data_IF_767623931015
#
_entry.id   IF_767623931015
#
_cell.length_a   1.000
_cell.length_b   1.000
_cell.length_c   1.000
_cell.angle_alpha   90.00
_cell.angle_beta   90.00
_cell.angle_gamma   90.00
#
_symmetry.space_group_name_H-M   'P 1'
#
loop_
_entity.id
_entity.type
_entity.pdbx_description
1 polymer ?
#
# COMPACT_ATOMS: atom_id res chain seq x y z
N UNK A 1 15.07 -18.18 -28.61
CA UNK A 1 13.90 -18.44 -27.31
C UNK A 1 14.46 -19.71 -26.59
N UNK A 2 14.34 -19.96 -25.74
CA UNK A 2 15.08 -21.00 -24.90
C UNK A 2 13.66 -22.23 -24.66
N UNK A 3 13.54 -22.80 -25.66
CA UNK A 3 12.40 -23.46 -25.58
C UNK A 3 11.61 -24.60 -24.22
N UNK A 4 13.09 -24.88 -23.92
CA UNK A 4 12.47 -25.49 -22.29
C UNK A 4 11.87 -24.92 -21.06
N UNK A 5 12.44 -23.82 -21.11
CA UNK A 5 12.21 -22.73 -20.01
C UNK A 5 10.55 -22.60 -19.74
N UNK A 6 10.37 -22.95 -18.51
CA UNK A 6 9.08 -22.77 -18.06
C UNK A 6 8.77 -22.18 -16.57
N UNK A 7 8.13 -20.80 -16.22
CA UNK A 7 7.97 -20.20 -15.47
C UNK A 7 7.32 -20.74 -14.20
N UNK A 8 7.36 -20.95 -13.40
CA UNK A 8 6.44 -21.05 -12.63
C UNK A 8 4.88 -20.61 -12.21
N UNK A 9 5.50 -19.11 -12.74
CA UNK A 9 4.51 -18.06 -12.18
C UNK A 9 4.47 -17.51 -13.46
N UNK A 10 3.01 -16.86 -13.61
CA UNK A 10 3.40 -15.77 -14.83
C UNK A 10 3.51 -16.41 -16.54
N UNK A 11 4.02 -17.61 -16.86
CA UNK A 11 4.16 -18.57 -17.88
C UNK A 11 2.85 -18.61 -18.80
N UNK A 12 1.72 -17.70 -18.71
CA UNK A 12 0.29 -17.69 -19.79
C UNK A 12 1.01 -15.88 -20.37
N UNK A 13 0.96 -14.90 -19.37
CA UNK A 13 1.82 -13.56 -19.46
C UNK A 13 2.80 -13.67 -20.85
N UNK A 14 3.44 -14.84 -20.15
CA UNK A 14 4.92 -14.35 -21.06
C UNK A 14 4.66 -15.10 -22.65
N UNK A 15 3.49 -16.09 -22.63
CA UNK A 15 2.90 -16.53 -24.03
C UNK A 15 2.35 -15.76 -24.47
N UNK A 16 1.01 -15.15 -23.60
CA UNK A 16 0.64 -14.52 -24.02
C UNK A 16 1.37 -12.90 -24.92
N UNK A 17 2.31 -12.08 -24.08
CA UNK A 17 3.37 -11.28 -24.89
C UNK A 17 3.46 -11.48 -25.63
N UNK A 18 4.62 -13.21 -26.16
CA UNK A 18 5.06 -13.10 -27.24
C UNK A 18 4.24 -13.53 -28.37
N UNK A 19 3.11 -14.26 -28.12
CA UNK A 19 1.86 -14.57 -29.12
C UNK A 19 1.56 -12.81 -29.89
N UNK A 20 1.31 -12.10 -28.96
CA UNK A 20 0.82 -10.38 -29.21
C UNK A 20 1.53 -9.88 -30.04
N UNK A 21 3.15 -10.10 -29.70
CA UNK A 21 4.25 -9.57 -30.80
C UNK A 21 4.97 -10.11 -31.84
N UNK A 22 3.99 -11.99 -32.18
CA UNK A 22 4.42 -11.98 -33.05
C UNK A 22 3.37 -12.06 -33.72
N UNK A 23 2.14 -11.76 -33.71
CA UNK A 23 1.10 -11.47 -34.52
C UNK A 23 0.64 -9.53 -34.90
N UNK A 24 1.12 -9.11 -34.46
CA UNK A 24 1.49 -7.58 -34.08
C UNK A 24 2.05 -7.20 -35.90
N UNK A 25 1.47 -6.83 -36.89
CA UNK A 25 1.85 -6.71 -38.14
C UNK A 25 2.92 -5.40 -38.24
N UNK A 26 2.80 -4.27 -37.19
CA UNK A 26 3.89 -3.34 -37.27
C UNK A 26 3.78 -2.67 -35.60
N UNK A 27 5.18 -3.50 -35.44
CA UNK A 27 5.95 -3.96 -34.07
C UNK A 27 6.65 -2.62 -34.08
N UNK A 28 7.09 -1.42 -35.53
CA UNK A 28 7.98 -0.08 -34.45
C UNK A 28 7.31 0.78 -34.06
N UNK A 29 5.38 0.42 -34.37
CA UNK A 29 4.76 1.26 -33.90
C UNK A 29 3.47 1.42 -32.17
N UNK A 30 3.20 -0.16 -32.56
CA UNK A 30 2.22 -0.65 -31.44
C UNK A 30 3.38 -1.79 -30.85
N UNK A 31 4.50 -2.36 -31.22
CA UNK A 31 5.10 -3.54 -30.13
C UNK A 31 5.52 -2.89 -28.77
N UNK A 32 5.28 -3.94 -28.12
CA UNK A 32 6.38 -3.70 -26.70
C UNK A 32 7.27 -4.84 -26.41
N UNK A 33 8.12 -4.62 -25.91
CA UNK A 33 9.47 -4.97 -25.55
C UNK A 33 9.29 -6.39 -24.86
N UNK A 34 9.90 -7.19 -24.88
CA UNK A 34 10.16 -8.20 -24.33
C UNK A 34 11.50 -8.78 -24.11
N UNK A 35 11.76 -8.58 -22.98
CA UNK A 35 13.59 -8.52 -22.71
C UNK A 35 13.70 -9.79 -22.08
N UNK A 36 14.76 -10.32 -22.18
CA UNK A 36 15.18 -11.30 -21.23
C UNK A 36 16.70 -11.53 -20.96
N UNK A 37 16.95 -11.58 -19.44
CA UNK A 37 18.11 -11.93 -19.08
C UNK A 37 18.50 -13.46 -19.00
N UNK A 38 19.78 -13.59 -18.68
CA UNK A 38 20.22 -15.17 -18.46
C UNK A 38 21.34 -15.01 -17.56
N UNK A 39 21.17 -14.89 -16.38
CA UNK A 39 22.60 -15.20 -15.44
C UNK A 39 23.42 -16.23 -14.91
N UNK A 40 24.55 -16.58 -15.58
CA UNK A 40 24.91 -17.72 -15.01
C UNK A 40 25.52 -17.60 -13.41
N UNK A 41 25.52 -19.00 -12.44
CA UNK A 41 25.39 -18.61 -11.31
C UNK A 41 26.80 -20.19 -10.72
N UNK A 42 27.51 -20.70 -11.95
CA UNK A 42 27.86 -21.60 -11.49
C UNK A 42 27.17 -23.26 -11.86
N UNK A 43 26.92 -23.05 -10.53
CA UNK A 43 25.63 -24.21 -10.12
C UNK A 43 24.56 -24.19 -10.72
N UNK A 44 23.66 -23.07 -11.65
CA UNK A 44 22.16 -22.86 -11.91
C UNK A 44 22.68 -21.83 -12.33
N UNK A 45 21.49 -21.62 -13.38
CA UNK A 45 20.80 -19.95 -14.16
C UNK A 45 19.85 -19.86 -13.72
N UNK A 46 20.15 -18.70 -13.76
CA UNK A 46 18.88 -17.36 -13.98
C UNK A 46 18.34 -16.94 -14.82
N UNK A 47 17.05 -17.31 -15.59
CA UNK A 47 16.50 -17.02 -16.28
C UNK A 47 15.56 -15.87 -15.50
N UNK A 48 15.40 -14.54 -16.17
CA UNK A 48 14.36 -13.44 -15.78
C UNK A 48 13.63 -13.28 -17.49
N UNK A 49 12.27 -13.15 -17.32
CA UNK A 49 11.36 -12.36 -18.26
C UNK A 49 10.75 -11.25 -17.53
N UNK A 50 10.97 -10.16 -18.67
CA UNK A 50 9.80 -8.57 -18.32
C UNK A 50 9.64 -8.51 -19.20
N UNK A 51 8.62 -8.26 -19.41
CA UNK A 51 7.02 -8.07 -20.30
C UNK A 51 6.05 -6.59 -19.86
N UNK A 52 5.51 -6.34 -20.42
CA UNK A 52 4.50 -5.28 -19.69
C UNK A 52 3.11 -6.38 -20.37
N UNK A 53 2.18 -6.11 -18.94
CA UNK A 53 1.03 -6.72 -18.69
C UNK A 53 0.33 -5.95 -18.85
N UNK A 54 -0.88 -5.59 -19.25
CA UNK A 54 -2.14 -4.53 -18.80
C UNK A 54 -2.49 -4.26 -17.94
N UNK A 55 -2.96 -3.35 -17.75
CA UNK A 55 -3.46 -3.11 -15.97
C UNK A 55 -5.00 -4.21 -16.34
N UNK A 56 -5.53 -4.22 -15.37
CA UNK A 56 -6.60 -5.47 -15.09
C UNK A 56 -7.80 -4.47 -15.22
N UNK A 57 -8.47 -5.06 -16.13
CA UNK A 57 -10.28 -4.72 -17.00
C UNK A 57 -10.93 -3.89 -15.98
N UNK A 58 -10.90 -5.17 -14.59
CA UNK A 58 -11.91 -4.86 -13.72
C UNK A 58 -11.01 -4.15 -12.48
N UNK A 59 -11.42 -2.94 -12.20
CA UNK A 59 -10.82 -2.08 -11.16
C UNK A 59 -12.39 -1.58 -9.79
N UNK A 60 -12.23 -2.37 -8.76
CA UNK A 60 -12.66 -1.92 -8.19
C UNK A 60 -13.35 -0.81 -7.08
N UNK A 61 -13.14 0.49 -7.45
CA UNK A 61 -13.47 1.66 -7.19
C UNK A 61 -14.45 1.86 -6.58
N UNK A 62 -15.53 0.98 -5.82
CA UNK A 62 -16.79 1.62 -5.09
C UNK A 62 -16.86 1.49 -3.80
N UNK A 63 -16.78 2.81 -3.35
CA UNK A 63 -17.14 2.71 -1.77
C UNK A 63 -18.49 2.66 -1.48
N UNK A 64 -19.79 1.72 -2.32
CA UNK A 64 -21.18 1.66 -1.84
C UNK A 64 -21.12 0.95 -0.59
N UNK A 65 -20.27 -0.11 -0.24
CA UNK A 65 -20.08 -1.09 0.41
C UNK A 65 -19.53 -0.96 2.03
N UNK A 66 -18.87 0.30 1.30
CA UNK A 66 -17.40 0.86 2.40
C UNK A 66 -16.46 0.85 2.35
N UNK A 67 -14.98 0.52 2.94
CA UNK A 67 -13.86 0.29 2.25
C UNK A 67 -12.70 0.18 3.66
N UNK A 68 -11.77 -0.33 3.47
CA UNK A 68 -10.71 -0.79 3.98
C UNK A 68 -9.83 -0.17 4.68
N UNK A 69 -9.62 0.76 5.64
CA UNK A 69 -8.39 1.45 6.07
C UNK A 69 -7.37 0.74 6.42
N UNK A 70 -6.00 1.14 6.71
CA UNK A 70 -4.70 0.84 6.60
C UNK A 70 -3.79 1.61 7.02
N UNK A 71 -3.34 1.44 8.31
CA UNK A 71 -2.13 1.78 9.01
C UNK A 71 -0.59 1.26 9.11
N UNK A 72 0.17 1.36 8.21
CA UNK A 72 1.21 0.44 8.47
C UNK A 72 2.26 0.95 9.08
N UNK A 73 2.90 0.02 9.65
CA UNK A 73 4.06 0.20 10.88
C UNK A 73 4.84 -0.84 10.47
N UNK A 74 6.05 -0.81 11.58
CA UNK A 74 7.31 -1.44 10.86
C UNK A 74 7.01 -2.86 11.60
N UNK A 75 6.21 -2.86 12.52
CA UNK A 75 6.26 -4.85 13.04
C UNK A 75 4.60 -4.91 12.86
N UNK A 76 4.24 -4.00 12.33
CA UNK A 76 2.52 -4.67 11.89
C UNK A 76 1.47 -4.24 10.51
N UNK A 77 0.90 -4.15 9.98
CA UNK A 77 0.02 -3.69 9.20
C UNK A 77 -1.39 -3.58 10.11
N UNK A 78 -2.22 -2.32 10.46
CA UNK A 78 -3.27 -2.13 11.41
C UNK A 78 -3.96 -1.91 10.29
N UNK A 79 -5.59 -2.86 10.37
CA UNK A 79 -6.75 -2.84 9.51
C UNK A 79 -8.27 -2.75 9.86
N UNK A 80 -9.17 -1.54 9.42
CA UNK A 80 -10.20 -1.48 9.95
C UNK A 80 -10.92 -0.92 8.53
N UNK A 81 -12.19 -2.51 8.57
CA UNK A 81 -12.79 -2.33 7.80
C UNK A 81 -14.23 -1.76 8.29
N UNK A 82 -14.79 -0.88 7.63
CA UNK A 82 -15.62 0.30 7.74
C UNK A 82 -17.27 -0.23 6.81
N UNK A 83 -18.40 0.38 7.00
CA UNK A 83 -19.88 -0.30 6.14
C UNK A 83 -19.89 1.07 5.48
N UNK A 84 -20.96 1.40 4.41
CA UNK A 84 -21.57 2.24 3.74
C UNK A 84 -21.64 3.74 4.74
N UNK A 85 -21.69 3.47 5.83
CA UNK A 85 -22.29 5.18 6.55
C UNK A 85 -21.10 5.24 7.34
N UNK A 86 -19.83 4.50 7.53
CA UNK A 86 -18.46 4.44 7.73
C UNK A 86 -18.49 4.34 9.29
N UNK A 87 -19.23 3.52 9.40
CA UNK A 87 -19.44 2.83 10.88
C UNK A 87 -18.17 1.04 10.88
N UNK A 88 -17.23 1.01 11.98
CA UNK A 88 -16.44 -0.08 12.00
C UNK A 88 -17.06 -0.94 12.41
N UNK A 89 -16.53 -1.98 11.17
CA UNK A 89 -17.55 -3.56 11.56
C UNK A 89 -16.15 -4.40 11.95
N UNK A 90 -15.26 -4.05 12.06
CA UNK A 90 -13.41 -5.22 12.44
C UNK A 90 -12.68 -4.45 12.35
N UNK A 91 -11.94 -4.85 12.90
CA UNK A 91 -10.38 -4.02 13.13
C UNK A 91 -9.59 -5.17 14.01
N UNK A 92 -8.57 -5.58 12.99
CA UNK A 92 -7.63 -6.15 13.32
C UNK A 92 -5.91 -5.90 13.27
N UNK A 93 -4.81 -6.06 13.18
CA UNK A 93 -3.38 -6.51 12.71
C UNK A 93 -2.46 -7.73 12.31
N UNK A 94 -1.97 -7.20 11.25
CA UNK A 94 -1.57 -8.26 10.93
C UNK A 94 0.08 -7.95 11.39
N UNK A 95 0.47 -8.77 11.89
CA UNK A 95 1.85 -8.57 12.68
C UNK A 95 3.24 -9.43 12.25
N UNK A 96 4.40 -8.96 12.02
CA UNK A 96 5.36 -8.95 11.15
C UNK A 96 6.55 -9.05 11.85
N UNK A 97 7.51 -9.91 11.73
CA UNK A 97 9.06 -9.39 12.26
C UNK A 97 9.79 -9.31 11.65
N UNK A 98 10.84 -8.20 11.32
CA UNK A 98 11.92 -7.40 10.35
C UNK A 98 13.08 -8.05 11.39
N UNK A 99 13.55 -8.39 11.95
CA UNK A 99 14.28 -7.91 12.59
C UNK A 99 15.82 -8.98 12.58
N UNK A 100 16.86 -9.06 12.43
CA UNK A 100 17.70 -9.71 12.17
C UNK A 100 17.95 -10.48 10.28
N UNK A 101 16.65 -9.34 9.76
CA UNK A 101 16.33 -10.16 8.62
C UNK A 101 16.98 -9.36 7.56
N UNK A 102 17.33 -10.10 6.30
CA UNK A 102 17.95 -9.43 5.01
C UNK A 102 17.18 -8.55 3.94
N UNK A 103 17.59 -7.89 3.81
CA UNK A 103 15.70 -7.17 1.98
C UNK A 103 15.44 -8.38 1.69
N UNK A 104 15.76 -9.44 1.14
CA UNK A 104 15.22 -9.97 0.34
C UNK A 104 14.13 -10.64 1.64
N UNK A 105 14.25 -11.61 2.91
CA UNK A 105 13.79 -11.85 3.77
C UNK A 105 12.43 -10.94 3.85
N UNK A 106 12.97 -9.70 4.39
CA UNK A 106 11.90 -8.67 4.45
C UNK A 106 10.84 -8.49 3.36
N UNK A 107 11.14 -8.33 2.23
CA UNK A 107 10.40 -8.13 0.95
C UNK A 107 9.31 -9.28 1.05
N UNK A 108 9.63 -10.59 1.26
CA UNK A 108 8.75 -11.82 1.46
C UNK A 108 8.18 -11.90 2.19
N UNK A 109 8.38 -11.61 3.81
CA UNK A 109 7.50 -10.93 5.09
C UNK A 109 6.35 -10.20 4.43
N UNK A 110 6.67 -9.03 4.32
CA UNK A 110 6.12 -8.06 3.86
C UNK A 110 4.78 -8.14 3.06
N UNK A 111 5.27 -9.00 1.96
CA UNK A 111 4.29 -9.17 0.52
C UNK A 111 3.59 -10.85 1.13
N UNK A 112 4.01 -11.69 2.04
CA UNK A 112 2.92 -12.22 2.37
C UNK A 112 1.63 -11.94 3.38
N UNK A 113 1.71 -10.51 4.00
CA UNK A 113 1.16 -9.95 4.77
C UNK A 113 -0.35 -8.79 3.99
N UNK A 114 0.38 -8.48 2.84
CA UNK A 114 0.20 -8.20 2.01
C UNK A 114 -0.95 -8.96 1.02
N UNK A 115 -0.73 -9.93 0.63
CA UNK A 115 -1.51 -10.83 0.22
C UNK A 115 -2.68 -10.53 1.00
N UNK A 116 -2.42 -10.96 2.67
CA UNK A 116 -3.39 -11.02 3.43
C UNK A 116 -4.19 -10.11 3.23
N UNK A 117 -4.30 -9.46 3.61
CA UNK A 117 -4.51 -7.76 3.24
C UNK A 117 -5.71 -7.48 2.12
N UNK A 118 -5.01 -7.95 1.21
CA UNK A 118 -5.64 -7.55 -0.29
C UNK A 118 -6.77 -8.51 -0.48
N UNK A 119 -6.65 -9.99 0.00
CA UNK A 119 -7.51 -11.06 -0.14
C UNK A 119 -8.40 -10.69 0.73
N UNK A 120 -8.39 -10.20 1.87
CA UNK A 120 -9.40 -9.53 2.41
C UNK A 120 -10.39 -8.57 2.06
N UNK A 121 -9.62 -7.63 1.61
CA UNK A 121 -10.57 -6.60 0.57
C UNK A 121 -10.91 -7.13 -0.22
N UNK A 122 -10.33 -8.14 -0.99
CA UNK A 122 -11.54 -8.70 -2.30
C UNK A 122 -12.44 -9.62 -1.80
N UNK A 123 -12.48 -10.22 -0.50
CA UNK A 123 -13.53 -10.72 0.17
C UNK A 123 -14.49 -10.19 0.87
N UNK A 124 -14.43 -8.81 0.48
CA UNK A 124 -15.37 -7.87 1.23
C UNK A 124 -16.08 -7.20 0.08
N UNK A 125 -15.24 -7.25 -1.33
CA UNK A 125 -15.67 -6.27 -1.95
C UNK A 125 -15.57 -4.72 -2.13
N UNK A 126 -13.97 -4.45 -1.48
CA UNK A 126 -14.04 -3.15 -0.74
C UNK A 126 -12.53 -2.19 -1.08
N UNK A 127 -12.46 -1.54 -1.57
CA UNK A 127 -11.36 -0.42 -1.98
C UNK A 127 -10.68 -0.76 -0.55
N UNK A 128 -9.31 -0.57 -0.59
CA UNK A 128 -8.32 0.18 0.25
C UNK A 128 -8.10 1.49 0.64
N UNK A 129 -7.78 1.98 1.61
CA UNK A 129 -7.04 3.60 1.67
C UNK A 129 -6.02 3.30 2.92
N UNK A 130 -4.59 4.12 2.34
CA UNK A 130 -3.71 4.34 3.03
C UNK A 130 -3.51 5.52 3.34
N UNK A 131 -2.44 5.59 3.94
CA UNK A 131 -2.02 7.58 4.18
C UNK A 131 -1.16 7.60 3.36
N UNK A 132 -0.87 9.15 2.58
CA UNK A 132 0.29 9.58 1.81
C UNK A 132 1.58 9.12 2.66
N UNK A 133 2.69 8.58 2.22
CA UNK A 133 4.01 8.88 3.00
C UNK A 133 3.94 10.44 3.20
N UNK A 134 4.21 10.31 4.89
CA UNK A 134 4.97 11.48 5.08
C UNK A 134 6.53 11.81 5.10
N UNK A 135 7.06 12.27 4.44
CA UNK A 135 8.13 12.33 4.42
C UNK A 135 8.34 13.57 5.84
N UNK A 136 8.24 13.88 6.00
CA UNK A 136 8.31 15.02 7.20
C UNK A 136 8.62 14.21 8.64
N UNK A 137 7.68 13.08 9.01
CA UNK A 137 7.93 12.14 10.04
C UNK A 137 7.96 11.23 10.26
N UNK A 138 9.08 10.89 11.23
CA UNK A 138 9.33 9.24 11.74
C UNK A 138 8.37 8.66 12.44
N UNK A 139 7.81 7.81 11.89
CA UNK A 139 6.88 6.52 13.47
C UNK A 139 7.53 5.85 13.90
N UNK A 140 8.93 5.66 13.82
CA UNK A 140 10.23 5.31 14.50
C UNK A 140 10.96 6.06 15.18
N UNK A 141 10.44 6.52 16.71
CA UNK A 141 11.68 6.85 17.56
C UNK A 141 12.22 6.01 18.61
N UNK A 142 13.99 5.42 18.27
CA UNK A 142 14.07 4.67 19.02
C UNK A 142 15.17 5.94 20.26
N UNK A 143 14.81 5.70 21.44
CA UNK A 143 15.19 6.93 22.46
C UNK A 143 16.52 6.41 22.28
N UNK A 144 16.94 5.61 22.22
CA UNK A 144 18.92 5.29 21.76
C UNK A 144 19.30 5.27 20.64
N UNK A 145 19.27 5.59 19.38
CA UNK A 145 20.02 5.59 18.09
C UNK A 145 19.69 6.55 17.48
N UNK A 146 20.88 7.08 16.47
CA UNK A 146 21.20 7.85 15.47
C UNK A 146 19.28 8.15 14.77
N UNK A 147 18.72 9.22 15.31
CA UNK A 147 17.18 9.72 14.71
C UNK A 147 17.11 9.48 13.26
N UNK A 148 18.12 10.27 12.19
CA UNK A 148 18.01 10.31 11.11
C UNK A 148 18.16 8.87 10.10
N UNK A 149 19.04 8.01 10.53
CA UNK A 149 19.43 6.57 10.23
C UNK A 149 17.58 5.98 10.45
N UNK A 150 17.71 5.98 11.75
CA UNK A 150 15.93 5.10 11.98
C UNK A 150 15.18 5.71 10.93
N UNK A 151 15.02 6.84 10.78
CA UNK A 151 14.05 8.04 10.03
C UNK A 151 14.12 6.90 8.29
N UNK A 152 15.35 7.29 8.11
CA UNK A 152 15.66 6.58 6.61
C UNK A 152 15.46 5.34 6.66
N UNK A 153 15.40 4.20 7.07
CA UNK A 153 15.05 2.96 7.62
C UNK A 153 13.74 2.45 7.38
N UNK A 154 12.99 3.51 8.07
CA UNK A 154 11.51 3.43 8.33
C UNK A 154 11.28 4.19 7.35
N UNK A 155 11.17 4.85 6.52
CA UNK A 155 10.66 5.08 5.12
C UNK A 155 10.95 4.70 4.10
N UNK A 156 12.08 3.71 3.86
CA UNK A 156 12.62 3.08 3.15
C UNK A 156 11.33 1.91 3.00
N UNK A 157 11.04 1.29 4.39
CA UNK A 157 10.45 -0.24 4.69
C UNK A 157 8.84 0.29 4.34
N UNK A 158 8.09 1.89 4.72
CA UNK A 158 7.00 2.13 4.22
C UNK A 158 6.91 2.20 3.02
N UNK A 159 7.99 2.53 2.19
CA UNK A 159 7.66 2.43 0.95
C UNK A 159 7.63 1.73 -0.07
N UNK A 160 8.69 0.23 0.65
CA UNK A 160 8.26 -1.18 0.18
C UNK A 160 7.02 -1.42 0.16
N UNK A 161 6.03 -1.29 1.73
CA UNK A 161 4.42 -1.87 1.97
C UNK A 161 4.03 -1.28 1.17
N UNK A 162 4.11 0.18 0.89
CA UNK A 162 2.98 1.06 -0.16
C UNK A 162 3.17 0.27 -1.31
N UNK A 163 4.10 0.18 -1.93
CA UNK A 163 4.84 -0.28 -3.45
C UNK A 163 3.83 -1.86 -3.55
N UNK A 164 4.45 -2.90 -2.83
CA UNK A 164 3.77 -4.31 -2.64
C UNK A 164 2.27 -4.35 -2.30
N UNK A 165 1.52 -3.08 -1.61
CA UNK A 165 -0.16 -2.96 -1.52
C UNK A 165 -0.15 -2.65 -3.17
N UNK A 166 0.11 -1.74 -3.60
CA UNK A 166 -0.30 -1.26 -4.92
C UNK A 166 -0.32 -2.09 -6.17
N UNK A 167 1.09 -3.10 -6.01
CA UNK A 167 1.10 -3.53 -6.81
C UNK A 167 0.20 -4.92 -6.82
N UNK A 168 0.35 -4.97 -5.52
CA UNK A 168 -0.59 -6.28 -5.46
C UNK A 168 -2.29 -6.27 -5.57
N UNK A 169 -2.71 -5.36 -5.34
CA UNK A 169 -3.77 -4.29 -5.15
C UNK A 169 -4.63 -4.26 -6.73
N UNK A 170 -3.52 -3.51 -7.62
CA UNK A 170 -3.48 -3.47 -9.05
C UNK A 170 -3.93 -4.93 -9.63
N UNK A 171 -3.12 -6.21 -9.54
CA UNK A 171 -3.35 -7.42 -9.98
C UNK A 171 -4.91 -8.42 -9.45
N UNK A 172 -5.08 -7.51 -8.39
CA UNK A 172 -6.45 -8.42 -7.69
C UNK A 172 -7.84 -7.50 -8.01
N UNK A 173 -6.93 -5.87 -8.83
CA UNK A 173 -8.32 -5.07 -9.15
C UNK A 173 -9.39 -4.33 -8.36
N UNK A 174 -8.53 -4.33 -7.25
CA UNK A 174 -8.76 -3.88 -6.04
C UNK A 174 -8.20 -2.00 -5.81
N UNK A 175 -8.80 -0.91 -5.99
CA UNK A 175 -8.70 0.32 -5.89
C UNK A 175 -7.77 0.82 -4.54
N UNK A 176 -6.93 1.43 -4.61
CA UNK A 176 -5.97 1.84 -3.28
C UNK A 176 -6.43 3.72 -3.26
N UNK A 177 -7.32 3.92 -2.35
CA UNK A 177 -7.14 5.62 -2.05
C UNK A 177 -6.13 5.91 -1.21
N UNK A 178 -5.62 7.04 -1.54
CA UNK A 178 -4.75 7.54 -0.82
C UNK A 178 -5.25 9.45 -0.17
N UNK A 179 -5.19 8.65 1.29
CA UNK A 179 -5.52 10.13 2.05
C UNK A 179 -4.14 11.04 2.62
N UNK A 180 -4.30 12.13 2.56
CA UNK A 180 -3.77 13.05 3.75
C UNK A 180 -3.48 12.18 5.17
N UNK A 181 -1.93 12.36 5.50
CA UNK A 181 -1.79 11.52 6.64
C UNK A 181 -2.31 12.57 8.09
N UNK A 182 -3.03 13.85 8.04
CA UNK A 182 -2.70 14.95 9.20
C UNK A 182 -3.89 14.12 9.88
N UNK A 183 -2.98 14.11 11.14
CA UNK A 183 -3.79 13.92 12.54
C UNK A 183 -4.56 12.81 12.84
N UNK A 184 -4.38 11.72 11.84
CA UNK A 184 -4.87 10.35 11.57
C UNK A 184 -5.09 9.63 13.28
N UNK A 185 -3.62 9.60 13.31
CA UNK A 185 -3.19 8.88 14.92
C UNK A 185 -3.94 9.87 16.11
N UNK A 186 -3.97 10.99 16.07
CA UNK A 186 -4.31 11.97 17.16
C UNK A 186 -5.57 11.63 17.18
N UNK A 187 -6.26 11.80 16.26
CA UNK A 187 -7.84 11.59 15.69
C UNK A 187 -8.09 10.09 16.33
N UNK A 188 -7.58 9.30 16.01
CA UNK A 188 -8.07 7.74 16.29
C UNK A 188 -7.86 7.69 18.11
N UNK A 189 -6.51 8.51 18.91
CA UNK A 189 -6.67 7.65 19.72
C UNK A 189 -7.67 8.60 20.72
N UNK A 190 -8.00 10.31 20.50
CA UNK A 190 -8.86 10.91 20.70
C UNK A 190 -10.60 10.51 21.07
N UNK A 191 -10.93 10.31 19.77
CA UNK A 191 -12.41 9.80 19.68
C UNK A 191 -12.54 8.02 19.61
N UNK A 192 -11.91 7.56 19.01
CA UNK A 192 -12.25 5.95 18.51
C UNK A 192 -11.27 4.89 19.37
N UNK A 193 -10.29 4.95 20.27
CA UNK A 193 -9.17 3.81 20.70
C UNK A 193 -10.46 3.82 21.83
N UNK A 194 -10.55 4.42 22.94
CA UNK A 194 -11.70 4.05 23.77
C UNK A 194 -13.10 3.36 23.61
N UNK A 195 -13.87 4.20 22.43
CA UNK A 195 -14.89 3.68 22.00
C UNK A 195 -15.66 2.33 21.30
N UNK A 196 -14.11 2.04 20.50
CA UNK A 196 -14.06 0.79 19.75
C UNK A 196 -13.26 -0.48 20.59
N UNK A 197 -12.77 0.14 21.99
CA UNK A 197 -11.80 -0.77 21.88
C UNK A 197 -10.84 -1.18 21.02
N UNK A 198 -9.90 -0.82 20.40
CA UNK A 198 -9.08 -1.14 19.92
C UNK A 198 -7.98 0.08 20.22
N UNK A 199 -6.37 -1.01 19.39
CA UNK A 199 -5.33 -0.25 19.12
C UNK A 199 -5.02 0.99 19.16
N UNK A 200 -4.41 1.79 19.28
CA UNK A 200 -3.80 3.40 18.79
C UNK A 200 -4.12 2.97 16.89
N UNK A 201 -3.32 2.18 16.60
CA UNK A 201 -3.29 1.91 14.81
C UNK A 201 -4.40 1.29 14.05
N UNK A 202 -5.03 0.56 14.92
CA UNK A 202 -6.54 0.38 14.51
C UNK A 202 -7.26 1.72 14.24
N UNK A 203 -7.08 1.90 15.42
CA UNK A 203 -8.28 3.43 15.40
C UNK A 203 -7.77 4.24 14.19
N UNK A 204 -6.37 4.66 13.73
CA UNK A 204 -5.74 5.22 12.91
C UNK A 204 -6.14 4.86 11.46
N UNK A 205 -6.65 3.25 10.78
CA UNK A 205 -6.51 3.25 10.10
C UNK A 205 -8.22 3.13 9.70
N UNK A 206 -8.93 3.08 11.17
CA UNK A 206 -10.53 3.65 11.05
C UNK A 206 -10.57 5.33 10.93
N UNK A 207 -9.80 6.06 10.65
CA UNK A 207 -9.77 7.03 10.47
C UNK A 207 -9.38 7.72 9.19
N UNK A 208 -8.48 6.85 8.90
CA UNK A 208 -7.97 6.78 7.37
C UNK A 208 -9.15 6.23 6.60
N UNK A 209 -9.78 5.28 6.78
CA UNK A 209 -11.05 4.36 6.52
C UNK A 209 -12.40 5.48 5.98
N UNK A 210 -12.37 6.15 6.96
CA UNK A 210 -13.44 7.43 7.29
C UNK A 210 -13.17 8.14 6.06
N UNK A 211 -11.77 8.97 6.24
CA UNK A 211 -11.44 10.36 5.40
C UNK A 211 -11.74 9.79 4.02
N UNK A 212 -11.04 8.66 3.71
CA UNK A 212 -11.63 8.59 2.19
C UNK A 212 -13.10 7.97 1.70
N UNK A 213 -13.62 7.60 2.49
CA UNK A 213 -15.14 7.84 1.85
C UNK A 213 -15.97 9.56 2.13
N UNK A 214 -14.99 10.18 2.71
CA UNK A 214 -15.32 11.77 2.76
C UNK A 214 -15.85 11.95 4.08
N UNK A 215 -16.12 11.00 4.78
CA UNK A 215 -16.98 11.36 6.32
C UNK A 215 -15.68 11.72 7.31
N UNK A 216 -15.70 13.27 7.57
CA UNK A 216 -14.58 13.74 8.18
C UNK A 216 -15.29 13.73 9.57
N UNK A 217 -14.39 14.21 10.87
CA UNK A 217 -14.34 14.35 11.71
C UNK A 217 -14.51 15.45 11.96
N UNK A 218 -15.07 16.22 12.67
CA UNK A 218 -15.18 18.08 13.62
C UNK A 218 -13.72 18.67 13.38
N UNK A 219 -13.08 17.38 14.12
CA UNK A 219 -11.76 17.95 14.66
C UNK A 219 -10.41 18.22 13.33
N UNK A 220 -10.88 17.32 11.76
CA UNK A 220 -10.54 17.32 11.00
C UNK A 220 -10.00 18.53 9.99
N UNK A 221 -11.91 19.16 10.35
CA UNK A 221 -11.96 20.65 9.83
C UNK A 221 -11.64 21.49 10.84
N UNK A 222 -11.38 21.46 11.99
CA UNK A 222 -10.74 22.36 13.03
C UNK A 222 -9.26 22.48 12.95
N UNK A 223 -8.71 21.55 12.57
CA UNK A 223 -7.35 21.96 12.04
C UNK A 223 -6.80 22.11 11.03
N UNK A 224 -8.05 21.74 9.97
CA UNK A 224 -7.84 22.29 8.71
C UNK A 224 -7.62 24.09 8.89
N UNK A 225 -8.90 24.59 9.32
CA UNK A 225 -8.87 26.30 9.81
C UNK A 225 -8.23 26.31 10.53
N UNK A 226 -7.38 26.06 11.42
CA UNK A 226 -6.06 26.47 12.40
C UNK A 226 -5.04 26.08 10.89
N UNK A 227 -4.97 26.39 10.15
CA UNK A 227 -3.84 26.22 9.01
C UNK A 227 -4.16 27.50 8.39
N UNK A 228 -5.60 27.79 7.96
CA UNK A 228 -6.28 28.90 7.22
C UNK A 228 -6.02 30.33 8.34
N UNK A 229 -6.27 29.99 9.43
CA UNK A 229 -5.59 31.55 10.11
C UNK A 229 -4.40 31.41 10.51
N UNK A 230 -3.15 30.60 10.35
CA UNK A 230 -2.27 30.91 10.85
C UNK A 230 -1.07 31.67 9.70
N UNK A 231 -2.23 32.08 8.41
CA UNK A 231 -1.37 32.70 7.07
C UNK A 231 -1.57 33.61 7.10
N UNK A 232 -2.64 34.54 8.36
CA UNK A 232 -3.42 35.66 8.02
C UNK A 232 -2.99 36.26 9.38
N UNK A 233 -2.12 37.09 9.85
CA UNK A 233 -1.46 38.23 10.57
C UNK A 233 -0.04 38.25 10.40
N UNK A 234 0.84 39.15 9.61
CA UNK A 234 1.20 40.61 10.23
C UNK A 234 0.85 41.20 9.39
N UNK A 235 0.58 42.24 8.47
CA UNK A 235 1.46 43.71 8.13
C UNK A 235 0.42 44.80 8.92
N UNK A 236 1.39 45.89 9.32
CA UNK A 236 1.89 46.65 7.93
C UNK A 236 3.19 47.51 8.97
N UNK A 237 4.45 48.00 8.36
CA UNK A 237 4.65 49.26 8.51
C UNK A 237 4.00 50.27 7.52
#
# INVERSE_FOLDING_TARGET
MYPDVVFLYGQDHVNRAIQTQMNLKDKLKFGKAIAWSLEDRGDYYIIKCLIDVPATPYLNTSTSTGMVGVDLNVNHIAVANINAIGQCVDAFTLPFNLEGKISGQRAKIIEAEVITLVDYAVKHHKPLAIEKLDTTRSKVSRPYGNRKANRQMSQFAYQKMILAIKSRAEKMGVAVYVVNPAYTSQIGKMKYMKRLGVSIHMAAAYVIARRAMGVFDAYTVFCQNLRVLSDRTIRPK
#
